data_IF_777003598158
#
_entry.id   IF_777003598158
#
_cell.length_a   1.000
_cell.length_b   1.000
_cell.length_c   1.000
_cell.angle_alpha   90.00
_cell.angle_beta   90.00
_cell.angle_gamma   90.00
#
_symmetry.space_group_name_H-M   'P 1'
#
loop_
_entity.id
_entity.type
_entity.pdbx_description
1 polymer ?
#
# COMPACT_ATOMS: atom_id res chain seq x y z
N UNK A 1 3.15 -11.76 39.77
CA UNK A 1 1.74 -11.53 38.30
C UNK A 1 2.75 -9.59 38.29
N UNK A 2 3.43 -9.54 38.08
CA UNK A 2 4.68 -7.89 37.40
C UNK A 2 5.33 -8.01 36.50
N UNK A 3 5.42 -9.01 35.39
CA UNK A 3 6.70 -9.03 34.38
C UNK A 3 6.01 -8.31 33.16
N UNK A 4 5.09 -7.96 32.58
CA UNK A 4 4.37 -7.38 31.66
C UNK A 4 4.61 -6.29 31.01
N UNK A 5 4.97 -5.17 32.25
CA UNK A 5 5.14 -4.07 32.41
C UNK A 5 5.82 -3.04 31.13
N UNK A 6 7.16 -3.39 30.68
CA UNK A 6 8.53 -3.07 29.43
C UNK A 6 7.90 -3.00 28.22
N UNK A 7 7.02 -3.74 27.33
CA UNK A 7 6.77 -3.94 26.63
C UNK A 7 5.92 -2.71 26.00
N UNK A 8 4.81 -2.77 26.74
CA UNK A 8 4.03 -2.15 26.70
C UNK A 8 4.05 -0.12 26.55
N UNK A 9 4.83 0.11 27.63
CA UNK A 9 5.78 1.24 27.95
C UNK A 9 6.69 1.82 26.30
N UNK A 10 7.13 0.65 25.93
CA UNK A 10 7.91 0.78 24.58
C UNK A 10 7.06 1.25 23.07
N UNK A 11 5.58 0.29 23.09
CA UNK A 11 4.55 0.47 22.04
C UNK A 11 4.16 1.84 22.23
N UNK A 12 3.50 2.29 23.99
CA UNK A 12 3.47 3.29 23.33
C UNK A 12 4.44 4.63 23.59
N UNK A 13 5.56 4.54 23.34
CA UNK A 13 6.29 5.33 23.17
C UNK A 13 6.47 5.29 21.64
N UNK A 14 6.78 4.46 20.97
CA UNK A 14 6.84 4.32 19.39
C UNK A 14 5.24 4.79 18.72
N UNK A 15 4.05 4.53 19.44
CA UNK A 15 2.63 5.19 18.94
C UNK A 15 2.04 6.46 19.97
N UNK A 16 3.34 7.05 20.95
CA UNK A 16 2.43 7.75 21.76
C UNK A 16 1.74 9.19 20.30
N UNK A 17 0.50 9.59 21.00
CA UNK A 17 0.19 10.77 19.90
C UNK A 17 0.99 11.53 19.53
N UNK A 18 1.14 11.29 18.12
CA UNK A 18 2.10 11.96 17.30
C UNK A 18 2.07 14.12 17.19
N UNK A 19 1.54 14.60 18.47
CA UNK A 19 1.49 15.44 18.61
C UNK A 19 2.67 16.57 17.91
N UNK A 20 3.21 15.48 18.20
CA UNK A 20 4.97 16.67 17.93
C UNK A 20 5.09 16.19 16.97
N UNK A 21 5.31 14.75 15.88
CA UNK A 21 6.00 14.54 15.26
C UNK A 21 5.25 15.68 13.62
N UNK A 22 4.28 16.48 13.58
CA UNK A 22 4.21 17.26 12.37
C UNK A 22 5.17 18.48 12.18
N UNK A 23 6.20 18.91 13.33
CA UNK A 23 6.85 19.71 13.15
C UNK A 23 8.73 19.02 13.08
N UNK A 24 8.92 17.83 12.67
CA UNK A 24 9.63 17.01 13.11
C UNK A 24 10.07 16.30 11.12
N UNK A 25 9.18 16.64 10.41
CA UNK A 25 9.03 16.28 9.36
C UNK A 25 9.37 17.33 8.47
N UNK A 26 9.73 18.35 8.65
CA UNK A 26 10.42 19.43 7.40
C UNK A 26 11.47 19.09 6.93
N UNK A 27 12.48 18.21 7.26
CA UNK A 27 13.65 17.76 6.67
C UNK A 27 13.63 16.36 5.69
N UNK A 28 13.82 15.97 4.35
CA UNK A 28 13.87 14.60 3.93
C UNK A 28 15.09 13.86 4.45
N UNK A 29 16.17 14.52 5.16
CA UNK A 29 17.23 13.61 5.77
C UNK A 29 16.73 12.54 7.01
N UNK A 30 15.85 12.93 7.72
CA UNK A 30 14.88 12.41 8.81
C UNK A 30 14.58 10.82 8.87
N UNK A 31 13.82 11.27 7.83
CA UNK A 31 13.13 10.10 7.36
C UNK A 31 14.09 8.50 6.99
N UNK A 32 15.43 8.97 6.64
CA UNK A 32 16.59 8.20 6.48
C UNK A 32 16.82 7.78 7.31
N UNK A 33 17.34 8.96 8.64
CA UNK A 33 17.50 8.09 9.89
C UNK A 33 16.50 7.43 10.95
N UNK A 34 15.28 8.12 10.88
CA UNK A 34 14.37 7.29 10.98
C UNK A 34 13.83 5.68 10.78
N UNK A 35 14.17 5.61 9.41
CA UNK A 35 14.61 4.39 8.80
C UNK A 35 15.72 3.67 9.62
N UNK A 36 16.67 3.80 9.22
CA UNK A 36 17.79 3.22 10.43
C UNK A 36 17.93 3.09 11.46
N UNK A 37 17.40 3.74 12.10
CA UNK A 37 17.12 3.96 13.66
C UNK A 37 16.28 2.45 13.89
N UNK A 38 14.79 2.03 13.03
CA UNK A 38 13.95 1.03 13.07
C UNK A 38 14.67 -0.44 12.22
N UNK A 39 14.87 0.13 11.96
CA UNK A 39 16.13 -1.21 11.08
C UNK A 39 17.34 -1.24 12.43
N UNK A 40 17.96 -0.86 13.47
CA UNK A 40 18.75 -1.25 14.59
C UNK A 40 17.88 -1.40 15.87
N UNK A 41 16.53 -1.17 15.76
CA UNK A 41 15.33 -1.68 16.86
C UNK A 41 15.23 -2.90 16.22
N UNK A 42 14.49 -3.11 15.35
CA UNK A 42 14.36 -4.21 14.95
C UNK A 42 14.96 -5.70 14.79
N UNK A 43 16.70 -5.80 14.08
CA UNK A 43 17.45 -6.42 14.78
C UNK A 43 18.12 -6.83 16.22
N UNK A 44 18.05 -5.61 17.15
CA UNK A 44 17.84 -5.63 18.42
C UNK A 44 16.97 -6.35 19.18
N UNK A 45 15.67 -6.06 18.72
CA UNK A 45 14.44 -7.16 19.15
C UNK A 45 14.61 -8.43 18.75
N UNK A 46 14.90 -8.75 17.40
CA UNK A 46 15.45 -10.67 16.62
C UNK A 46 16.57 -10.91 17.62
N UNK A 47 17.31 -10.24 18.05
CA UNK A 47 18.29 -10.73 18.92
C UNK A 47 18.23 -11.30 20.51
N UNK A 48 16.83 -10.70 20.49
CA UNK A 48 16.28 -11.10 22.10
C UNK A 48 15.66 -11.87 21.77
N UNK A 49 15.57 -13.53 21.91
CA UNK A 49 14.22 -14.84 21.82
C UNK A 49 12.86 -14.36 22.76
N UNK A 50 12.25 -13.28 22.71
CA UNK A 50 11.42 -12.52 23.83
C UNK A 50 9.91 -12.08 22.82
N UNK A 51 10.30 -11.98 21.63
CA UNK A 51 9.35 -11.06 20.91
C UNK A 51 8.26 -11.83 19.79
N UNK A 52 7.51 -11.67 20.49
CA UNK A 52 5.89 -11.78 19.49
C UNK A 52 5.61 -11.29 18.05
N UNK A 53 6.04 -12.72 17.56
CA UNK A 53 6.04 -12.51 16.03
C UNK A 53 5.12 -11.32 14.70
N UNK A 54 4.20 -11.02 15.80
CA UNK A 54 3.25 -9.45 15.79
C UNK A 54 3.39 -8.59 16.02
N UNK A 55 4.64 -8.21 17.10
CA UNK A 55 5.37 -7.32 17.08
C UNK A 55 6.41 -6.94 16.14
N UNK A 56 7.12 -7.66 15.31
CA UNK A 56 7.98 -7.76 14.06
C UNK A 56 7.30 -7.41 13.26
N UNK A 57 6.08 -8.36 12.68
CA UNK A 57 5.46 -8.35 11.90
C UNK A 57 4.99 -6.90 11.56
N UNK A 58 4.49 -6.13 12.56
CA UNK A 58 4.05 -4.56 12.70
C UNK A 58 4.89 -3.29 12.50
N UNK A 59 6.35 -3.78 12.91
CA UNK A 59 7.53 -2.86 12.42
C UNK A 59 8.26 -2.95 11.13
N UNK A 60 7.96 -4.30 10.82
CA UNK A 60 8.54 -4.34 9.27
C UNK A 60 7.67 -4.00 8.48
N UNK A 61 6.20 -4.07 8.60
CA UNK A 61 5.22 -2.77 7.68
C UNK A 61 5.10 -1.73 8.17
N UNK A 62 5.41 -1.06 9.03
CA UNK A 62 5.78 0.53 9.51
C UNK A 62 7.27 0.50 8.90
N UNK A 63 8.35 0.03 8.70
CA UNK A 63 9.28 0.37 7.80
C UNK A 63 9.02 0.59 6.38
N UNK A 64 8.54 -0.92 5.60
CA UNK A 64 8.31 -0.71 4.17
C UNK A 64 7.14 0.23 3.81
N UNK A 65 6.05 0.70 4.75
CA UNK A 65 5.02 2.01 4.35
C UNK A 65 6.39 2.97 4.11
N UNK A 66 7.00 3.25 5.18
CA UNK A 66 7.67 4.64 5.17
C UNK A 66 8.80 4.61 4.55
N UNK A 67 9.40 3.66 4.03
CA UNK A 67 10.18 3.27 2.61
C UNK A 67 9.48 3.81 1.72
N UNK A 68 8.36 2.92 1.23
CA UNK A 68 7.48 3.71 0.15
C UNK A 68 7.46 4.94 -0.11
N UNK A 69 6.94 5.84 1.26
CA UNK A 69 6.19 7.45 1.15
C UNK A 69 7.46 7.92 1.47
N UNK A 70 8.58 7.56 1.23
CA UNK A 70 10.38 8.51 1.20
C UNK A 70 10.59 8.35 -0.24
N UNK A 71 10.37 6.86 -1.01
CA UNK A 71 10.80 6.94 -2.48
C UNK A 71 9.79 7.96 -3.18
N UNK A 72 8.08 7.61 -2.67
CA UNK A 72 7.28 8.76 -3.19
C UNK A 72 7.10 10.36 -3.43
N UNK A 73 8.57 10.46 -2.26
CA UNK A 73 8.07 12.09 -1.58
C UNK A 73 6.92 12.45 -0.87
N UNK A 74 6.41 11.37 -0.38
CA UNK A 74 4.99 11.81 0.19
C UNK A 74 5.05 12.12 2.00
N UNK A 75 4.41 13.08 2.61
CA UNK A 75 4.27 13.34 4.01
C UNK A 75 3.17 12.92 4.40
N UNK A 76 3.57 11.87 5.28
CA UNK A 76 3.14 10.67 6.09
C UNK A 76 2.59 10.82 6.83
N UNK A 77 1.44 10.17 8.17
CA UNK A 77 1.38 9.95 9.27
C UNK A 77 1.13 8.91 9.13
N UNK A 78 1.95 7.59 9.65
CA UNK A 78 1.93 6.41 10.36
C UNK A 78 0.54 6.54 10.82
N UNK A 79 -0.24 5.04 11.05
CA UNK A 79 -1.17 4.73 11.71
C UNK A 79 -1.50 3.25 11.78
N UNK A 80 -1.67 2.47 12.95
CA UNK A 80 -2.28 1.84 13.28
C UNK A 80 -3.85 1.12 12.44
N UNK A 81 -4.40 0.33 12.54
CA UNK A 81 -5.47 -0.65 11.94
C UNK A 81 -6.66 -0.73 13.35
N UNK A 82 -7.09 -0.21 13.95
CA UNK A 82 -7.48 -0.41 15.45
C UNK A 82 -8.90 -1.40 15.40
N UNK A 83 -9.59 -1.51 14.29
CA UNK A 83 -11.37 -1.95 14.28
C UNK A 83 -11.15 -2.07 12.50
N UNK A 84 -11.72 -3.25 12.11
CA UNK A 84 -12.37 -3.55 10.93
C UNK A 84 -13.48 -3.57 10.97
N UNK A 85 -14.14 -2.56 9.99
CA UNK A 85 -16.65 -2.47 9.80
C UNK A 85 -16.10 -3.70 9.64
N UNK A 86 -17.96 -3.98 10.09
CA UNK A 86 -18.29 -5.47 9.90
C UNK A 86 -19.10 -5.23 8.28
N UNK A 87 -19.07 -6.12 7.65
CA UNK A 87 -19.62 -6.27 6.68
C UNK A 87 -20.97 -6.46 6.72
N UNK A 88 -21.54 -6.08 7.98
CA UNK A 88 -23.15 -5.79 8.18
C UNK A 88 -23.77 -4.53 7.05
N UNK A 89 -22.64 -3.72 6.99
CA UNK A 89 -23.28 -2.56 6.21
C UNK A 89 -22.92 -2.04 4.92
N UNK A 90 -22.63 -3.16 4.10
CA UNK A 90 -22.27 -3.38 3.03
C UNK A 90 -20.78 -2.60 2.71
N UNK A 91 -20.27 -1.93 3.34
CA UNK A 91 -19.21 -1.06 3.37
C UNK A 91 -17.76 -1.90 3.87
N UNK A 92 -17.00 -2.32 2.90
CA UNK A 92 -15.57 -1.86 3.56
C UNK A 92 -14.73 -0.82 4.23
N UNK A 93 -14.64 -0.82 5.59
CA UNK A 93 -14.18 0.00 5.99
C UNK A 93 -13.00 -0.39 6.78
N UNK A 94 -12.11 0.38 7.30
CA UNK A 94 -10.97 0.16 8.52
C UNK A 94 -11.16 1.45 9.53
N UNK A 95 -10.98 1.66 11.01
CA UNK A 95 -10.43 2.02 11.91
C UNK A 95 -9.15 2.60 12.20
N UNK A 96 -8.72 3.67 11.83
CA UNK A 96 -7.26 4.09 12.47
C UNK A 96 -7.22 5.25 13.55
N UNK A 97 -5.93 4.50 13.87
CA UNK A 97 -5.69 5.66 15.57
C UNK A 97 -4.89 6.93 15.25
N UNK A 98 -5.06 7.52 14.16
CA UNK A 98 -5.04 9.07 14.13
C UNK A 98 -6.37 9.73 13.68
N UNK A 99 -6.29 11.13 13.80
CA UNK A 99 -7.66 11.74 13.41
C UNK A 99 -6.69 13.34 13.43
N UNK A 100 -8.05 14.61 13.11
CA UNK A 100 -7.47 15.32 12.78
C UNK A 100 -6.60 16.46 13.82
N UNK A 101 -6.07 15.93 15.06
CA UNK A 101 -5.28 16.25 15.86
C UNK A 101 -3.67 15.55 15.24
N UNK A 102 -3.50 15.00 14.59
CA UNK A 102 -2.25 14.57 13.65
C UNK A 102 -2.38 14.88 12.00
N UNK A 103 -3.85 15.85 11.90
CA UNK A 103 -3.32 16.68 10.76
C UNK A 103 -4.00 16.13 9.64
N UNK A 104 -4.86 15.09 9.78
CA UNK A 104 -5.67 13.43 9.55
C UNK A 104 -6.80 14.65 8.72
N UNK A 105 -7.21 14.66 7.39
CA UNK A 105 -9.00 15.17 6.74
C UNK A 105 -9.21 14.36 5.71
N UNK A 106 -10.27 14.33 5.69
CA UNK A 106 -11.10 13.67 4.87
C UNK A 106 -10.88 13.92 3.44
N UNK A 107 -10.68 13.01 2.63
CA UNK A 107 -10.00 12.81 1.40
C UNK A 107 -9.23 12.60 1.35
N UNK A 108 -7.99 12.04 2.39
CA UNK A 108 -6.62 11.61 2.19
C UNK A 108 -6.26 10.14 1.59
N UNK A 109 -5.37 10.09 0.69
CA UNK A 109 -5.10 8.64 0.30
C UNK A 109 -4.72 8.20 1.63
N UNK A 110 -4.84 6.74 1.80
CA UNK A 110 -4.34 6.16 2.68
C UNK A 110 -3.61 4.61 1.91
N UNK A 111 -2.47 4.26 2.59
CA UNK A 111 -1.10 3.48 1.92
C UNK A 111 -0.80 2.94 2.89
N UNK A 112 -0.68 1.06 2.66
CA UNK A 112 0.54 0.17 2.86
C UNK A 112 1.85 -0.23 2.29
N UNK A 113 2.43 -0.81 2.76
CA UNK A 113 3.97 -1.38 2.23
C UNK A 113 3.91 -1.73 1.06
N UNK A 114 2.61 -2.51 0.64
CA UNK A 114 2.36 -3.21 -1.21
C UNK A 114 1.64 -1.81 -2.11
N UNK A 115 1.41 -0.54 -1.34
CA UNK A 115 0.69 0.53 -1.92
C UNK A 115 -0.56 1.36 -1.56
N UNK A 116 -1.96 0.99 -2.29
CA UNK A 116 -3.17 1.76 -1.97
C UNK A 116 -3.67 0.67 -1.27
N UNK A 117 -4.26 1.32 0.02
CA UNK A 117 -5.52 0.73 1.12
C UNK A 117 -6.75 1.55 0.75
N UNK A 118 -7.39 2.87 0.60
CA UNK A 118 -8.18 2.98 0.48
C UNK A 118 -7.95 4.78 0.72
N UNK A 119 -9.20 5.32 0.86
CA UNK A 119 -8.96 6.77 1.25
C UNK A 119 -10.14 7.24 2.88
N UNK A 120 -9.22 7.96 3.24
CA UNK A 120 -10.26 8.79 4.36
C UNK A 120 -11.50 9.33 4.34
N UNK A 121 -12.58 8.59 4.85
CA UNK A 121 -13.79 9.02 4.74
C UNK A 121 -14.64 9.90 5.80
N UNK A 122 -14.46 9.52 6.65
CA UNK A 122 -14.29 10.33 8.20
C UNK A 122 -13.73 10.64 8.81
N UNK A 123 -13.57 11.82 10.30
CA UNK A 123 -12.19 12.21 10.86
C UNK A 123 -12.96 12.57 11.83
N UNK A 124 -12.72 12.26 12.92
CA UNK A 124 -12.64 12.37 14.53
C UNK A 124 -11.52 13.26 15.04
N UNK A 125 -11.52 13.72 16.25
CA UNK A 125 -10.22 14.10 16.86
C UNK A 125 -8.66 12.71 16.93
N UNK A 126 -9.18 11.89 17.38
CA UNK A 126 -8.07 10.76 17.56
C UNK A 126 -8.17 9.99 16.59
N UNK A 127 -8.96 9.26 15.78
CA UNK A 127 -9.68 8.38 14.41
C UNK A 127 -9.85 8.80 13.42
N UNK A 128 -9.60 7.84 12.32
CA UNK A 128 -10.02 8.37 11.09
C UNK A 128 -11.29 6.70 10.46
N UNK A 129 -11.77 6.92 9.82
CA UNK A 129 -12.25 5.93 8.80
C UNK A 129 -11.97 5.91 7.61
N UNK A 130 -11.52 5.05 7.13
CA UNK A 130 -10.90 4.82 5.84
C UNK A 130 -11.89 3.46 4.95
N UNK A 131 -12.04 4.13 3.90
CA UNK A 131 -13.15 3.48 2.52
C UNK A 131 -11.77 2.32 2.14
N UNK A 132 -11.95 0.99 1.63
CA UNK A 132 -10.64 0.51 1.73
C UNK A 132 -11.32 0.61 -0.23
N UNK A 133 -10.14 0.28 -0.70
CA UNK A 133 -10.27 0.22 -1.96
C UNK A 133 -10.61 -1.59 -2.85
N UNK A 134 -11.17 -2.41 -1.76
CA UNK A 134 -12.12 -3.32 -2.09
C UNK A 134 -13.68 -3.02 -2.30
N UNK A 135 -14.07 -1.81 -1.29
CA UNK A 135 -15.34 -1.76 -1.81
C UNK A 135 -15.93 -1.38 -2.97
N UNK A 136 -17.44 -1.93 -3.43
CA UNK A 136 -17.60 -1.70 -4.82
C UNK A 136 -18.37 -0.15 -5.22
N UNK A 137 -18.05 0.24 -3.88
CA UNK A 137 -18.02 2.71 -4.45
C UNK A 137 -17.13 2.64 -4.69
N UNK A 138 -15.70 2.39 -4.04
CA UNK A 138 -14.45 2.97 -4.39
C UNK A 138 -14.17 2.79 -5.91
N UNK A 139 -13.82 4.05 -5.99
CA UNK A 139 -13.39 4.33 -7.79
C UNK A 139 -12.18 5.53 -7.80
N UNK A 140 -10.92 4.36 -8.80
CA UNK A 140 -9.92 5.55 -8.40
C UNK A 140 -9.18 5.38 -10.35
N UNK A 141 -9.02 6.65 -10.67
CA UNK A 141 -8.29 6.90 -11.85
C UNK A 141 -6.83 6.18 -11.50
N UNK A 142 -6.69 5.63 -12.71
CA UNK A 142 -4.79 5.08 -12.79
C UNK A 142 -4.91 5.11 -14.09
N UNK A 143 -3.44 4.72 -13.96
CA UNK A 143 -2.63 4.72 -15.50
C UNK A 143 -1.72 3.60 -15.56
N UNK A 144 -1.38 2.57 -16.53
CA UNK A 144 -0.77 1.54 -16.75
C UNK A 144 0.62 1.81 -16.89
N UNK A 145 1.57 1.45 -15.98
CA UNK A 145 2.94 1.59 -15.96
C UNK A 145 3.79 1.37 -17.63
N UNK A 146 4.93 2.38 -17.49
CA UNK A 146 5.47 2.39 -18.70
C UNK A 146 4.27 3.07 -20.03
N UNK A 147 3.34 2.13 -20.03
CA UNK A 147 2.54 2.90 -21.34
C UNK A 147 1.92 3.76 -21.66
N UNK A 148 1.23 4.56 -20.08
CA UNK A 148 0.24 5.61 -20.03
C UNK A 148 -0.81 5.66 -20.68
N UNK A 149 -1.66 4.28 -21.02
CA UNK A 149 -2.95 3.89 -20.81
C UNK A 149 -3.50 4.54 -19.73
N UNK A 150 -4.84 5.37 -20.05
CA UNK A 150 -5.37 5.66 -18.59
C UNK A 150 -6.99 4.85 -18.64
N UNK A 151 -7.38 4.41 -16.86
CA UNK A 151 -8.40 3.81 -16.74
C UNK A 151 -8.94 3.95 -15.61
N UNK A 152 -10.06 3.30 -15.35
CA UNK A 152 -10.78 3.53 -13.95
C UNK A 152 -10.65 1.79 -13.13
N UNK A 153 -10.24 2.00 -12.01
CA UNK A 153 -10.33 0.50 -11.42
C UNK A 153 -11.39 0.55 -10.16
N UNK A 154 -12.05 -0.14 -10.25
CA UNK A 154 -13.36 -0.09 -8.91
C UNK A 154 -13.24 -1.27 -7.92
N UNK A 155 -13.69 -1.28 -6.65
CA UNK A 155 -13.50 -2.31 -5.85
C UNK A 155 -14.48 -3.67 -6.49
N UNK A 156 -14.41 -4.45 -5.88
CA UNK A 156 -15.09 -5.75 -6.46
C UNK A 156 -15.58 -6.93 -4.79
N UNK A 157 -14.75 -6.80 -4.18
CA UNK A 157 -14.68 -6.91 -3.00
C UNK A 157 -13.80 -8.33 -2.78
N UNK A 158 -13.36 -8.07 -1.98
CA UNK A 158 -12.07 -9.19 -1.66
C UNK A 158 -10.48 -8.18 -2.14
N UNK A 159 -9.85 -9.01 -2.52
CA UNK A 159 -8.62 -8.54 -3.27
C UNK A 159 -8.71 -8.23 -5.00
N UNK A 160 -10.08 -8.55 -5.11
CA UNK A 160 -10.28 -8.59 -6.89
C UNK A 160 -10.55 -7.20 -7.20
N UNK A 161 -10.39 -6.57 -8.41
CA UNK A 161 -10.84 -5.14 -8.78
C UNK A 161 -10.57 -5.06 -10.17
N UNK A 162 -11.68 -4.15 -10.71
CA UNK A 162 -12.17 -4.50 -11.96
C UNK A 162 -11.39 -3.46 -12.79
N UNK A 163 -10.40 -3.42 -13.55
CA UNK A 163 -9.86 -2.32 -14.22
C UNK A 163 -10.81 -2.02 -15.61
N UNK A 164 -11.62 -0.82 -16.20
CA UNK A 164 -12.05 -0.32 -17.09
C UNK A 164 -11.31 0.76 -17.86
N UNK A 165 -10.59 0.40 -19.01
CA UNK A 165 -9.29 1.05 -19.77
C UNK A 165 -10.42 2.41 -20.25
N UNK A 166 -10.30 3.54 -20.37
CA UNK A 166 -10.85 4.82 -20.83
C UNK A 166 -10.53 4.62 -22.18
N UNK A 167 -9.36 4.26 -23.11
CA UNK A 167 -8.79 4.11 -24.51
C UNK A 167 -8.85 3.04 -24.98
N UNK A 168 -9.31 2.68 -26.12
CA UNK A 168 -10.02 1.82 -26.64
C UNK A 168 -9.24 1.42 -27.92
N UNK A 169 -8.05 2.10 -27.79
CA UNK A 169 -6.35 1.86 -28.52
C UNK A 169 -5.35 1.36 -27.81
N UNK A 170 -5.65 1.65 -26.32
CA UNK A 170 -4.60 1.30 -25.31
C UNK A 170 -4.07 -0.23 -25.08
N UNK A 171 -3.22 -0.64 -25.40
CA UNK A 171 -2.83 -2.16 -25.53
C UNK A 171 -2.48 -2.27 -24.18
N UNK A 172 -3.68 -3.22 -23.19
CA UNK A 172 -3.10 -3.98 -21.78
C UNK A 172 -2.98 -5.43 -21.79
N UNK A 173 -1.92 -5.58 -20.41
CA UNK A 173 -1.28 -7.07 -20.90
C UNK A 173 -1.49 -7.66 -19.53
N UNK A 174 -1.70 -8.89 -19.47
CA UNK A 174 -1.15 -9.54 -18.05
C UNK A 174 -0.01 -9.31 -17.25
N UNK A 175 0.13 -9.04 -16.01
CA UNK A 175 1.41 -8.53 -15.83
C UNK A 175 1.46 -7.08 -15.75
N UNK A 176 0.64 -6.53 -16.15
CA UNK A 176 0.67 -4.56 -16.34
C UNK A 176 0.79 -4.09 -15.00
N UNK A 177 1.37 -3.20 -14.65
CA UNK A 177 1.30 -2.65 -12.96
C UNK A 177 -0.02 -1.37 -13.21
N UNK A 178 -0.67 -0.94 -12.43
CA UNK A 178 -1.38 0.16 -11.91
C UNK A 178 -1.26 1.10 -11.04
N UNK A 179 -0.74 2.32 -11.48
CA UNK A 179 -0.89 3.19 -10.39
C UNK A 179 -1.50 4.04 -10.83
N UNK A 180 -1.76 4.95 -9.17
CA UNK A 180 -2.66 6.29 -9.62
C UNK A 180 -1.89 7.22 -9.97
N UNK A 181 -3.18 7.83 -10.94
CA UNK A 181 -2.91 8.85 -11.51
C UNK A 181 -2.75 10.20 -10.67
N UNK A 182 -3.70 10.25 -9.65
CA UNK A 182 -3.48 11.57 -8.75
C UNK A 182 -4.96 12.33 -9.29
N UNK A 183 -5.26 12.78 -8.31
CA UNK A 183 -5.79 13.83 -8.30
C UNK A 183 -6.09 15.15 -8.12
N UNK A 184 -6.71 16.68 -8.65
CA UNK A 184 -6.24 17.68 -8.50
C UNK A 184 -6.12 18.21 -6.91
N UNK A 185 -4.99 18.90 -6.64
CA UNK A 185 -4.32 18.99 -5.29
C UNK A 185 -3.88 17.46 -4.49
N UNK A 186 -4.31 16.69 -5.21
CA UNK A 186 -3.70 15.23 -4.60
C UNK A 186 -5.11 14.82 -3.74
N UNK A 187 -5.66 15.33 -3.61
CA UNK A 187 -7.35 14.15 -3.08
C UNK A 187 -8.14 14.34 -4.04
N UNK A 188 -9.03 13.59 -3.58
CA UNK A 188 -8.98 11.78 -2.96
C UNK A 188 -7.30 11.64 -2.95
N UNK A 189 -6.55 11.10 -4.35
CA UNK A 189 -5.47 10.43 -4.79
C UNK A 189 -4.28 10.86 -5.13
N UNK A 190 -3.11 10.78 -4.09
CA UNK A 190 -2.11 11.52 -4.69
C UNK A 190 -1.31 10.15 -5.76
N UNK A 191 -0.57 11.23 -6.81
CA UNK A 191 0.12 10.58 -8.38
C UNK A 191 0.96 9.17 -7.67
N UNK A 192 1.10 8.61 -8.32
CA UNK A 192 2.51 7.75 -8.32
C UNK A 192 1.96 6.25 -7.28
N UNK A 193 0.82 6.39 -6.68
CA UNK A 193 0.99 4.98 -5.96
C UNK A 193 0.62 3.62 -6.06
N UNK A 194 1.54 2.40 -6.12
CA UNK A 194 0.94 1.45 -6.91
C UNK A 194 -0.18 0.84 -6.55
N UNK A 195 -1.09 0.82 -7.59
CA UNK A 195 -2.61 0.04 -6.99
C UNK A 195 -2.61 -1.68 -7.24
N UNK A 196 -2.22 -2.06 -8.29
CA UNK A 196 -2.74 -3.24 -8.53
C UNK A 196 -1.95 -3.83 -9.51
N UNK A 197 -1.89 -5.20 -10.30
CA UNK A 197 -1.69 -5.96 -10.99
C UNK A 197 -2.55 -6.45 -11.93
N UNK A 198 -2.60 -6.36 -13.59
CA UNK A 198 -3.30 -7.16 -14.06
C UNK A 198 -2.74 -8.30 -13.98
N UNK A 199 -4.50 -9.34 -13.96
CA UNK A 199 -4.39 -10.73 -13.94
C UNK A 199 -4.82 -11.24 -15.11
N UNK A 200 -5.95 -10.81 -15.74
CA UNK A 200 -7.00 -11.48 -16.83
C UNK A 200 -7.21 -10.30 -18.38
N UNK A 201 -7.54 -9.98 -19.10
CA UNK A 201 -7.79 -9.19 -19.99
C UNK A 201 -8.78 -9.82 -20.78
N UNK A 202 -10.18 -8.88 -20.75
CA UNK A 202 -11.55 -9.34 -20.98
C UNK A 202 -11.76 -8.71 -22.61
N UNK A 203 -11.30 -9.14 -23.23
CA UNK A 203 -11.57 -8.70 -24.75
C UNK A 203 -12.77 -9.18 -25.36
N UNK A 204 -13.52 -8.36 -25.01
CA UNK A 204 -15.17 -8.48 -25.71
C UNK A 204 -14.86 -7.84 -27.28
N UNK A 205 -15.27 -8.15 -28.11
CA UNK A 205 -14.91 -7.73 -29.57
C UNK A 205 -15.79 -7.04 -29.88
N UNK A 206 -17.26 -6.62 -29.46
CA UNK A 206 -18.32 -5.90 -29.37
C UNK A 206 -18.38 -4.47 -28.24
N UNK A 207 -17.27 -4.52 -27.56
CA UNK A 207 -16.86 -3.61 -26.55
C UNK A 207 -16.13 -2.73 -27.38
N UNK A 208 -16.79 -1.51 -26.99
CA UNK A 208 -15.59 -0.16 -27.28
C UNK A 208 -14.44 0.23 -25.95
N UNK A 209 -15.05 -0.31 -24.55
CA UNK A 209 -13.80 -0.53 -23.59
C UNK A 209 -13.41 -1.60 -23.14
N UNK A 210 -12.19 -2.00 -23.08
CA UNK A 210 -11.92 -2.66 -22.65
C UNK A 210 -11.77 -3.05 -21.13
N UNK A 211 -12.23 -3.96 -20.65
CA UNK A 211 -12.14 -4.52 -19.01
C UNK A 211 -11.01 -5.44 -19.04
N UNK A 212 -10.63 -5.30 -17.55
CA UNK A 212 -9.52 -6.22 -16.94
C UNK A 212 -9.63 -6.37 -15.82
N UNK A 213 -9.18 -7.88 -15.42
CA UNK A 213 -9.08 -7.91 -13.61
C UNK A 213 -7.80 -8.12 -13.12
N UNK A 214 -7.93 -7.34 -12.19
CA UNK A 214 -6.77 -6.72 -11.15
C UNK A 214 -6.91 -7.20 -9.84
N UNK A 215 -5.47 -7.66 -9.16
CA UNK A 215 -5.02 -7.88 -8.07
C UNK A 215 -4.54 -6.77 -7.48
N UNK A 216 -4.86 -6.25 -6.07
CA UNK A 216 -4.29 -5.38 -5.45
C UNK A 216 -2.74 -5.83 -4.69
N UNK A 217 -2.03 -5.02 -5.01
CA UNK A 217 -0.72 -4.87 -4.21
C UNK A 217 -0.56 -5.14 -3.18
N UNK A 218 -1.24 -4.11 -2.43
CA UNK A 218 -1.45 -4.10 -0.65
C UNK A 218 -2.69 -5.65 0.11
N UNK A 219 -1.95 -6.04 0.59
CA UNK A 219 -2.92 -7.35 1.15
C UNK A 219 -3.84 -6.66 2.15
N UNK A 220 -5.25 -6.04 1.72
CA UNK A 220 -6.19 -5.73 2.61
C UNK A 220 -6.54 -6.33 4.09
N UNK A 221 -6.36 -7.70 4.06
CA UNK A 221 -7.12 -8.92 5.03
C UNK A 221 -5.89 -8.51 6.17
N UNK A 222 -4.09 -8.10 5.79
CA UNK A 222 -3.48 -8.19 6.86
C UNK A 222 -2.37 -7.09 7.28
N UNK A 223 -3.62 -5.76 6.68
CA UNK A 223 -2.82 -4.49 6.99
C UNK A 223 -3.26 -4.21 8.22
N UNK A 224 -2.35 -4.12 9.23
CA UNK A 224 -2.30 -3.97 10.87
C UNK A 224 -1.29 -2.41 10.87
N UNK A 225 -0.66 -2.17 9.73
CA UNK A 225 -0.13 -0.42 10.11
C UNK A 225 -0.09 0.06 8.57
N UNK A 226 -0.51 1.35 8.51
CA UNK A 226 -0.95 2.46 7.40
C UNK A 226 -0.19 3.29 7.39
N UNK A 227 -0.36 3.95 6.54
CA UNK A 227 0.52 5.48 6.53
C UNK A 227 -0.86 6.38 5.45
N UNK A 228 -1.43 7.63 6.09
CA UNK A 228 -1.90 8.55 5.88
C UNK A 228 -1.58 9.82 5.20
N UNK A 229 -1.24 9.89 4.04
CA UNK A 229 -0.74 10.70 3.06
C UNK A 229 -1.19 12.27 3.77
N UNK A 230 -0.73 13.03 4.32
CA UNK A 230 -1.39 14.54 4.20
C UNK A 230 -0.58 15.57 3.32
N UNK A 231 0.57 15.48 2.59
CA UNK A 231 0.99 16.30 1.87
C UNK A 231 0.96 15.26 0.50
N UNK A 232 0.78 15.89 -0.92
CA UNK A 232 1.07 15.09 -1.79
C UNK A 232 2.55 15.32 -2.22
N UNK A 233 3.16 14.88 -2.93
CA UNK A 233 4.53 14.77 -3.64
C UNK A 233 4.95 16.25 -4.47
N UNK A 234 5.91 17.09 -4.08
CA UNK A 234 5.81 18.25 -5.08
C UNK A 234 6.26 18.36 -6.86
N UNK A 235 6.30 16.75 -6.97
CA UNK A 235 6.01 16.27 -8.26
C UNK A 235 6.32 14.86 -8.31
N UNK A 236 5.15 14.16 -9.50
CA UNK A 236 4.94 12.86 -9.75
C UNK A 236 5.83 11.68 -9.52
N UNK A 237 5.43 11.10 -8.81
CA UNK A 237 7.01 9.82 -8.39
C UNK A 237 7.53 8.71 -9.37
N UNK A 238 5.73 8.94 -10.59
CA UNK A 238 5.55 8.26 -12.13
C UNK A 238 5.49 6.78 -11.11
N UNK A 239 7.01 6.18 -11.90
CA UNK A 239 6.62 4.70 -12.03
C UNK A 239 7.75 4.37 -11.20
N UNK A 240 8.03 5.21 -10.00
CA UNK A 240 9.49 4.81 -9.29
C UNK A 240 9.10 3.73 -8.15
N UNK A 241 7.63 4.12 -7.73
CA UNK A 241 7.29 3.35 -6.57
C UNK A 241 6.53 1.37 -6.83
N UNK A 242 6.82 1.27 -8.46
CA UNK A 242 6.94 0.07 -8.22
C UNK A 242 7.49 -1.36 -8.24
N UNK A 243 6.89 -2.03 -7.83
CA UNK A 243 7.64 -3.32 -7.24
C UNK A 243 8.54 -3.74 -8.72
N UNK A 244 9.54 -4.01 -8.24
CA UNK A 244 11.11 -4.43 -8.80
C UNK A 244 10.34 -6.18 -9.25
N UNK A 245 10.21 -6.71 -10.65
CA UNK A 245 9.62 -8.03 -10.94
C UNK A 245 11.00 -8.70 -9.93
N UNK A 246 10.42 -9.76 -9.26
CA UNK A 246 11.25 -11.03 -8.60
C UNK A 246 12.46 -11.66 -9.87
N UNK A 247 13.63 -11.93 -9.29
CA UNK A 247 14.49 -11.99 -10.49
C UNK A 247 13.97 -13.17 -10.52
N UNK A 248 14.41 -13.86 -11.97
CA UNK A 248 13.87 -14.92 -12.77
C UNK A 248 15.06 -15.78 -12.64
N UNK A 249 15.13 -16.65 -12.10
CA UNK A 249 16.26 -17.63 -11.90
C UNK A 249 15.74 -18.35 -13.04
N UNK A 250 16.53 -18.42 -13.90
CA UNK A 250 16.51 -19.29 -15.35
C UNK A 250 17.59 -21.01 -14.91
N UNK A 251 16.32 -21.52 -14.68
CA UNK A 251 17.41 -22.79 -14.14
C UNK A 251 17.48 -23.29 -15.67
N UNK A 252 18.75 -23.74 -16.21
CA UNK A 252 19.53 -24.09 -17.23
C UNK A 252 19.18 -25.98 -16.81
N UNK A 253 18.29 -26.50 -17.04
CA UNK A 253 17.82 -27.68 -17.34
C UNK A 253 18.88 -28.16 -18.22
N UNK A 254 19.83 -28.59 -17.74
CA UNK A 254 21.31 -29.98 -18.79
C UNK A 254 20.52 -31.20 -19.31
N UNK A 255 20.06 -31.45 -20.55
CA UNK A 255 19.18 -32.59 -20.99
C UNK A 255 20.24 -33.56 -20.02
N UNK A 256 19.47 -34.64 -19.97
CA UNK A 256 20.22 -35.87 -19.39
C UNK A 256 20.55 -36.66 -20.76
N UNK A 257 21.57 -36.98 -21.10
CA UNK A 257 22.01 -37.85 -22.30
C UNK A 257 21.07 -39.26 -22.31
N UNK A 258 20.74 -39.62 -23.51
CA UNK A 258 19.78 -40.64 -23.38
C UNK A 258 21.05 -42.05 -23.99
N UNK A 259 20.66 -43.29 -23.16
CA UNK A 259 21.43 -44.03 -23.40
C UNK A 259 21.45 -45.02 -24.72
N UNK A 260 22.78 -44.74 -24.92
CA UNK A 260 23.41 -45.32 -26.41
C UNK A 260 22.81 -46.71 -26.03
N UNK A 261 22.03 -47.51 -27.48
CA UNK A 261 21.87 -48.75 -27.46
C UNK A 261 22.89 -48.87 -28.29
N UNK A 262 24.07 -49.79 -27.80
CA UNK A 262 25.10 -50.45 -28.66
C UNK A 262 24.34 -52.26 -29.01
N UNK A 263 24.38 -52.27 -30.18
CA UNK A 263 24.09 -53.60 -31.10
C UNK A 263 25.45 -54.07 -30.87
#
# INVERSE_FOLDING_TARGET
ATVFSPVENLFSKLFSPIGNFASDFRNFGQSKSKIKQLEKEVDLLKSKDVLDEDLVGQLSQLKNVLDLAGRGGYKVVAAKVINRGSSATFKQTVTIDVGSSDGVAKNMTVISDGGLVGVVKSVTANSSIVLLMSDPTFKIGVRIAGTQGIGVVSGQGGNKYLLQLLDATGEIKVGDVLVARGSEGGRPFVPGVPVGTVTSVQSNASSITQNADVEGLSNLDRVGVVAVVVSPPKQDPRDSLIPKPAPTVTVFVTPTPSPSTSK
#
